data_IF_509792835750
#
_entry.id   IF_509792835750
#
_cell.length_a   1.000
_cell.length_b   1.000
_cell.length_c   1.000
_cell.angle_alpha   90.00
_cell.angle_beta   90.00
_cell.angle_gamma   90.00
#
_symmetry.space_group_name_H-M   'P 1'
#
loop_
_entity.id
_entity.type
_entity.pdbx_description
1 polymer ?
#
# COMPACT_ATOMS: atom_id res chain seq x y z
N UNK A 1 -8.94 4.70 16.92
CA UNK A 1 -9.88 3.75 17.07
C UNK A 1 -8.59 2.48 17.61
N UNK A 2 -9.16 1.20 18.63
CA UNK A 2 -8.30 0.46 18.64
C UNK A 2 -8.62 -0.98 17.79
N UNK A 3 -7.44 -1.23 17.28
CA UNK A 3 -7.56 -2.16 16.78
C UNK A 3 -8.22 -3.86 17.14
N UNK A 4 -9.26 -3.92 16.82
CA UNK A 4 -9.90 -5.40 17.32
C UNK A 4 -9.65 -6.72 16.39
N UNK A 5 -8.15 -6.47 16.34
CA UNK A 5 -7.62 -7.94 15.50
C UNK A 5 -7.67 -8.70 16.55
N UNK A 6 -8.35 -10.23 16.37
CA UNK A 6 -8.78 -11.36 17.43
C UNK A 6 -7.31 -11.90 17.37
N UNK A 7 -6.89 -12.25 18.97
CA UNK A 7 -5.42 -12.64 19.42
C UNK A 7 -5.32 -13.85 18.46
N UNK A 8 -6.07 -14.70 17.74
CA UNK A 8 -6.09 -15.98 17.05
C UNK A 8 -5.69 -15.03 15.73
N UNK A 9 -6.52 -14.59 14.79
CA UNK A 9 -5.63 -14.20 13.80
C UNK A 9 -4.21 -13.34 13.66
N UNK A 10 -3.75 -13.04 14.23
CA UNK A 10 -2.23 -13.09 14.56
C UNK A 10 -1.46 -14.18 14.77
N UNK A 11 -1.84 -15.38 15.23
CA UNK A 11 -1.17 -16.80 15.76
C UNK A 11 -1.41 -17.33 14.50
N UNK A 12 -2.70 -17.77 13.93
CA UNK A 12 -2.64 -18.33 12.48
C UNK A 12 -2.09 -17.46 10.95
N UNK A 13 -1.94 -16.35 11.02
CA UNK A 13 -0.97 -15.41 10.43
C UNK A 13 0.49 -15.88 10.38
N UNK A 14 1.03 -15.72 11.26
CA UNK A 14 2.22 -15.91 11.76
C UNK A 14 2.73 -17.54 11.73
N UNK A 15 1.90 -18.79 11.86
CA UNK A 15 2.58 -19.47 12.22
C UNK A 15 1.64 -20.78 10.67
N UNK A 16 0.31 -20.50 9.99
CA UNK A 16 0.11 -21.21 8.85
C UNK A 16 -0.17 -20.32 7.98
N UNK A 17 0.01 -18.82 7.52
CA UNK A 17 -0.37 -18.53 6.46
C UNK A 17 1.35 -18.30 6.01
N UNK A 18 2.53 -18.63 6.56
CA UNK A 18 3.81 -19.15 6.14
C UNK A 18 3.73 -20.14 5.00
N UNK A 19 2.99 -21.51 5.22
CA UNK A 19 3.03 -23.01 4.71
C UNK A 19 2.08 -22.35 3.70
N UNK A 20 1.41 -21.95 3.40
CA UNK A 20 0.31 -22.17 2.03
C UNK A 20 0.26 -20.30 1.19
N UNK A 21 1.44 -19.39 1.57
CA UNK A 21 1.47 -18.29 1.21
C UNK A 21 2.37 -17.82 1.58
N UNK A 22 3.87 -17.85 1.74
CA UNK A 22 5.05 -16.94 2.14
C UNK A 22 4.54 -15.60 1.74
N UNK A 23 4.21 -15.18 0.64
CA UNK A 23 4.06 -13.36 0.26
C UNK A 23 2.71 -12.85 1.29
N UNK A 24 1.86 -13.79 1.69
CA UNK A 24 0.90 -13.04 2.52
C UNK A 24 1.34 -12.85 3.86
N UNK A 25 1.90 -13.67 4.75
CA UNK A 25 2.42 -13.50 5.52
C UNK A 25 3.69 -12.40 5.68
N UNK A 26 4.64 -12.47 4.54
CA UNK A 26 5.21 -11.47 4.68
C UNK A 26 4.63 -9.96 4.26
N UNK A 27 3.37 -9.71 3.47
CA UNK A 27 2.33 -8.58 3.45
C UNK A 27 2.36 -7.86 4.57
N UNK A 28 2.22 -8.92 5.98
CA UNK A 28 1.29 -8.49 6.96
C UNK A 28 2.14 -7.41 7.91
N UNK A 29 1.24 -6.49 8.53
CA UNK A 29 1.86 -5.43 9.11
C UNK A 29 2.40 -6.17 10.88
N UNK A 30 4.10 -5.30 10.34
CA UNK A 30 5.09 -5.94 11.51
C UNK A 30 5.39 -6.95 10.97
N UNK A 31 5.70 -7.61 10.17
CA UNK A 31 6.26 -8.81 9.75
C UNK A 31 7.86 -8.58 9.99
N UNK A 32 8.62 -9.56 9.63
CA UNK A 32 9.95 -9.47 9.32
C UNK A 32 10.41 -8.84 8.05
N UNK A 33 9.84 -9.27 7.10
CA UNK A 33 10.25 -8.69 5.79
C UNK A 33 9.33 -7.49 6.06
N UNK A 34 8.34 -6.76 6.42
CA UNK A 34 7.91 -4.95 6.52
C UNK A 34 9.00 -4.19 7.61
N UNK A 35 9.34 -4.88 8.75
CA UNK A 35 10.08 -4.22 9.31
C UNK A 35 11.61 -4.17 8.44
N UNK A 36 12.23 -4.97 8.45
CA UNK A 36 13.33 -5.17 7.05
C UNK A 36 13.51 -4.18 6.04
N UNK A 37 12.30 -4.06 5.59
CA UNK A 37 11.46 -2.75 4.23
C UNK A 37 12.09 -1.75 4.71
N UNK A 38 11.15 -1.28 5.94
CA UNK A 38 11.15 -0.18 6.81
C UNK A 38 12.38 0.50 7.63
N UNK A 39 13.52 -0.55 7.59
CA UNK A 39 14.64 -0.07 8.19
C UNK A 39 15.41 0.85 7.53
N UNK A 40 15.19 2.02 7.46
CA UNK A 40 15.95 3.31 6.86
C UNK A 40 14.96 3.88 5.18
N UNK A 41 14.92 4.65 4.74
CA UNK A 41 14.69 5.16 3.84
C UNK A 41 14.43 4.14 2.59
N UNK A 42 12.84 4.24 2.67
CA UNK A 42 12.60 3.06 1.16
C UNK A 42 12.75 4.05 0.14
N UNK A 43 12.54 5.48 -0.20
CA UNK A 43 12.94 6.51 -1.21
C UNK A 43 14.32 6.56 -1.56
N UNK A 44 14.93 5.60 -2.35
CA UNK A 44 16.55 6.11 -2.82
C UNK A 44 16.95 6.72 -3.78
N UNK A 45 18.47 7.36 -4.23
CA UNK A 45 18.62 8.36 -4.32
C UNK A 45 18.67 8.38 -6.32
N UNK A 46 18.31 8.92 -6.74
CA UNK A 46 18.18 8.79 -8.32
C UNK A 46 16.71 8.21 -8.69
N UNK A 47 15.59 8.04 -7.82
CA UNK A 47 14.55 7.28 -8.15
C UNK A 47 14.24 8.40 -7.98
N UNK A 48 12.66 8.54 -8.85
CA UNK A 48 11.59 9.05 -8.85
C UNK A 48 10.33 8.18 -8.27
N UNK A 49 9.61 8.64 -7.13
CA UNK A 49 8.47 7.84 -6.64
C UNK A 49 7.41 8.66 -7.11
N UNK A 50 6.10 7.64 -7.37
CA UNK A 50 5.12 8.07 -7.58
C UNK A 50 3.94 7.06 -7.39
N UNK A 51 3.04 7.20 -6.34
CA UNK A 51 2.25 6.11 -5.62
C UNK A 51 0.94 6.84 -5.83
N UNK A 52 0.24 6.09 -6.65
CA UNK A 52 -1.23 6.41 -6.52
C UNK A 52 -2.12 5.30 -5.37
N UNK A 53 -3.14 5.61 -4.83
CA UNK A 53 -3.70 5.17 -4.03
C UNK A 53 -5.09 5.63 -3.96
N UNK A 54 -5.81 4.94 -3.43
CA UNK A 54 -7.38 5.17 -3.14
C UNK A 54 -8.21 4.97 -1.87
N UNK A 55 -8.73 6.21 -1.51
CA UNK A 55 -9.29 6.44 -0.13
C UNK A 55 -10.05 5.19 0.22
N UNK A 56 -10.86 4.17 -0.41
CA UNK A 56 -11.85 3.19 -0.49
C UNK A 56 -10.91 1.62 -0.82
N UNK A 57 -9.48 1.46 0.06
CA UNK A 57 -8.85 0.74 -0.12
C UNK A 57 -9.50 -0.03 1.02
N UNK A 58 -9.60 -1.73 0.50
CA UNK A 58 -10.06 -2.75 1.76
C UNK A 58 -8.62 -3.54 1.96
N UNK A 59 -8.16 -3.55 1.13
CA UNK A 59 -6.72 -4.45 1.22
C UNK A 59 -5.68 -3.83 1.67
N UNK A 60 -5.36 -2.80 1.43
CA UNK A 60 -3.78 -2.27 2.41
C UNK A 60 -4.83 -1.39 3.49
N UNK A 61 -4.78 -1.51 4.61
CA UNK A 61 -6.04 -0.47 5.56
C UNK A 61 -4.66 -0.17 6.87
N UNK A 62 -4.71 0.85 7.43
CA UNK A 62 -5.64 2.13 6.74
C UNK A 62 -5.40 2.65 5.40
N UNK A 63 -7.02 3.22 5.19
CA UNK A 63 -6.67 3.70 3.13
C UNK A 63 -5.45 4.79 3.35
N UNK A 64 -4.69 4.63 2.56
CA UNK A 64 -3.54 5.86 2.29
C UNK A 64 -2.33 5.57 3.28
N UNK A 65 -2.90 5.72 4.41
CA UNK A 65 -1.62 5.50 5.54
C UNK A 65 -0.83 4.21 5.28
N UNK A 66 -1.13 3.37 5.02
CA UNK A 66 -0.78 1.93 4.57
C UNK A 66 -0.54 1.60 2.99
N UNK A 67 -0.60 3.25 2.30
CA UNK A 67 -0.15 2.99 0.58
C UNK A 67 0.17 4.24 0.29
N UNK A 68 0.94 5.20 1.56
CA UNK A 68 1.92 5.91 0.63
C UNK A 68 3.20 6.10 1.69
N UNK A 69 4.18 6.95 1.12
CA UNK A 69 5.33 6.88 1.15
C UNK A 69 5.76 8.13 2.10
N UNK A 70 5.89 8.58 3.18
CA UNK A 70 6.13 9.58 3.25
C UNK A 70 7.63 10.31 3.44
N UNK A 71 8.15 10.43 2.71
CA UNK A 71 9.36 11.01 2.27
C UNK A 71 9.72 11.43 1.65
N UNK A 72 10.72 12.65 1.27
CA UNK A 72 10.98 13.90 0.35
C UNK A 72 11.06 13.44 -1.02
N UNK A 73 10.38 14.20 -1.82
CA UNK A 73 10.68 14.04 -3.22
C UNK A 73 9.40 12.83 -3.80
N UNK A 74 8.62 11.81 -2.56
CA UNK A 74 7.65 10.83 -3.08
C UNK A 74 6.12 12.11 -3.41
N UNK A 75 5.71 12.03 -4.59
CA UNK A 75 4.40 12.21 -5.21
C UNK A 75 3.63 11.47 -4.46
N UNK A 76 2.20 11.32 -3.81
CA UNK A 76 1.52 10.32 -3.45
C UNK A 76 0.37 11.23 -3.96
N UNK A 77 -0.66 10.47 -4.49
CA UNK A 77 -2.01 10.81 -4.83
C UNK A 77 -2.92 9.93 -4.70
N UNK A 78 -3.99 10.65 -4.38
CA UNK A 78 -5.56 9.84 -4.29
C UNK A 78 -6.27 9.88 -5.59
N UNK A 79 -6.59 8.79 -6.05
CA UNK A 79 -7.38 8.76 -7.55
C UNK A 79 -8.92 9.74 -7.48
N UNK A 80 -9.63 10.25 -6.03
CA UNK A 80 -10.66 10.64 -5.81
C UNK A 80 -10.24 12.33 -5.94
N UNK A 81 -8.69 12.60 -5.97
CA UNK A 81 -8.40 13.88 -6.18
C UNK A 81 -8.38 14.21 -7.75
N UNK A 82 -8.12 13.19 -8.41
CA UNK A 82 -8.01 13.29 -9.83
C UNK A 82 -9.63 13.03 -10.49
N UNK A 83 -10.73 12.29 -9.83
CA UNK A 83 -11.97 11.85 -10.67
C UNK A 83 -12.82 11.57 -8.89
N UNK A 84 -13.85 12.01 -9.56
CA UNK A 84 -14.99 11.47 -8.38
C UNK A 84 -15.46 10.52 -8.25
N UNK A 85 -15.42 9.83 -7.22
CA UNK A 85 -16.42 8.32 -7.26
C UNK A 85 -15.36 7.43 -6.49
N UNK A 86 -16.05 6.28 -6.27
CA UNK A 86 -15.83 5.09 -5.05
C UNK A 86 -14.53 4.32 -6.32
N UNK A 87 -13.38 3.96 -5.77
CA UNK A 87 -12.65 2.90 -6.36
C UNK A 87 -11.89 2.20 -5.55
N UNK A 88 -11.94 0.63 -5.83
CA UNK A 88 -11.72 -0.15 -4.84
C UNK A 88 -10.34 -0.44 -5.13
N UNK A 89 -9.35 -1.25 -4.52
CA UNK A 89 -8.14 -2.08 -4.42
C UNK A 89 -7.81 -2.39 -5.93
N UNK A 90 -8.51 -3.28 -6.11
CA UNK A 90 -8.44 -3.99 -7.37
C UNK A 90 -8.67 -3.26 -8.64
N UNK A 91 -9.32 -1.89 -8.66
CA UNK A 91 -10.36 -1.57 -9.81
C UNK A 91 -8.69 -0.24 -9.98
N UNK A 92 -8.21 0.44 -9.06
CA UNK A 92 -7.47 1.35 -8.71
C UNK A 92 -6.12 1.65 -9.95
N UNK A 93 -5.64 0.08 -10.60
CA UNK A 93 -4.28 -0.41 -11.46
C UNK A 93 -4.89 -0.34 -12.72
N UNK A 94 -6.59 -0.11 -12.89
CA UNK A 94 -7.36 0.25 -13.91
C UNK A 94 -8.00 1.01 -14.47
N UNK A 95 -7.74 2.36 -13.58
CA UNK A 95 -8.69 3.34 -13.94
C UNK A 95 -7.92 4.00 -15.23
N UNK A 96 -8.95 4.84 -15.85
CA UNK A 96 -8.16 5.26 -16.87
C UNK A 96 -7.33 6.94 -16.38
N UNK A 97 -8.13 7.30 -14.95
CA UNK A 97 -7.54 8.56 -14.73
C UNK A 97 -5.84 8.53 -13.88
N UNK A 98 -5.96 7.20 -13.40
CA UNK A 98 -4.42 6.92 -12.62
C UNK A 98 -3.31 6.00 -13.96
N UNK A 99 -4.07 5.78 -14.96
CA UNK A 99 -3.49 5.80 -15.81
C UNK A 99 -2.75 6.78 -16.91
N UNK A 100 -3.65 8.11 -17.46
CA UNK A 100 -3.11 9.53 -17.52
C UNK A 100 -2.34 10.05 -16.51
N UNK A 101 -2.50 9.78 -15.11
CA UNK A 101 -1.29 10.23 -14.40
C UNK A 101 -0.44 9.75 -14.01
N UNK A 102 0.13 8.40 -14.27
CA UNK A 102 1.39 7.93 -14.40
C UNK A 102 1.77 8.35 -15.54
N UNK A 103 1.27 8.25 -16.86
CA UNK A 103 2.15 9.03 -17.72
C UNK A 103 2.64 10.31 -18.10
N UNK A 104 1.79 10.96 -17.14
CA UNK A 104 2.25 12.58 -17.16
C UNK A 104 3.79 12.42 -15.91
N UNK A 105 3.89 11.04 -15.20
CA UNK A 105 5.00 11.17 -14.53
C UNK A 105 6.54 10.60 -15.25
N UNK A 106 6.19 9.72 -16.34
CA UNK A 106 7.35 9.19 -17.28
C UNK A 106 7.89 9.91 -18.09
N UNK A 107 7.21 11.23 -18.54
CA UNK A 107 7.92 12.26 -19.20
C UNK A 107 9.04 12.92 -18.04
#
# INVERSE_FOLDING_TARGET
MANLVPPVRNTVDSTLLPVFCTACADLEAGSDFMRALNDGPIAQPGVRYAVPATRDDTTSTPAGAASSIGEPGVSNEFIQDLRPGAVSHQQLPRDPAVGRWVLDRLN
#
